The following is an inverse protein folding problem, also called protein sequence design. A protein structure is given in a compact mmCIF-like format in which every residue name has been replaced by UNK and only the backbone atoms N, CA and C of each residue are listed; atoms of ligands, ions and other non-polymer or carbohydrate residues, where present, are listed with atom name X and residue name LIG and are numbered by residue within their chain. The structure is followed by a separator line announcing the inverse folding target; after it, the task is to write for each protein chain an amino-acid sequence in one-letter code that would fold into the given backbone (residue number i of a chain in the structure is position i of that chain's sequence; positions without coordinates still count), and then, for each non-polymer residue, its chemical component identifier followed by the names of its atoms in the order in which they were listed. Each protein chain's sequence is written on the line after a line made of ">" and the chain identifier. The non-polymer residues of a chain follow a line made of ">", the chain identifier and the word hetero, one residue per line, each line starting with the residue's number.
data_IF_793510506144
#
_entry.id   IF_793510506144
#
_cell.length_a   1.000
_cell.length_b   1.000
_cell.length_c   1.000
_cell.angle_alpha   90.00
_cell.angle_beta   90.00
_cell.angle_gamma   90.00
#
_symmetry.space_group_name_H-M   'P 1'
#
loop_
_entity.id
_entity.type
_entity.pdbx_description
1 polymer ?
#
# COMPACT_ATOMS: atom_id res chain seq x y z
N UNK A 1 2.66 10.62 18.53
CA UNK A 1 1.78 10.73 17.62
C UNK A 1 0.10 9.35 18.10
N UNK A 2 -1.31 10.49 18.00
CA UNK A 2 -2.79 9.68 18.24
C UNK A 2 -2.29 9.25 16.59
N UNK A 3 -2.37 7.94 15.82
CA UNK A 3 -2.95 7.88 14.46
C UNK A 3 -3.76 6.76 14.70
N UNK A 4 -4.87 7.24 13.46
CA UNK A 4 -5.45 6.31 13.09
C UNK A 4 -5.46 5.41 11.81
N UNK A 5 -5.21 4.49 11.54
CA UNK A 5 -6.04 3.37 10.84
C UNK A 5 -7.37 3.01 10.26
N UNK A 6 -7.76 3.51 8.90
CA UNK A 6 -8.80 3.03 8.69
C UNK A 6 -9.03 1.89 7.57
N UNK A 7 -8.91 0.89 7.88
CA UNK A 7 -9.53 -0.77 7.06
C UNK A 7 -8.08 -1.30 7.83
N UNK A 8 -8.41 -2.48 8.30
CA UNK A 8 -7.69 -3.35 8.79
C UNK A 8 -6.92 -4.70 8.31
N UNK A 9 -6.64 -4.27 6.50
CA UNK A 9 -6.40 -5.55 5.54
C UNK A 9 -4.79 -5.32 5.82
N UNK A 10 -4.48 -6.11 4.64
CA UNK A 10 -2.58 -6.57 4.47
C UNK A 10 -1.92 -5.14 4.93
N UNK A 11 -2.43 -4.19 4.43
CA UNK A 11 -1.87 -3.05 3.96
C UNK A 11 -2.23 -1.97 5.39
N UNK A 12 -3.02 -1.72 6.00
CA UNK A 12 -3.82 -1.49 7.69
C UNK A 12 -2.95 -1.90 8.77
N UNK A 13 -3.03 -3.03 8.49
CA UNK A 13 -2.01 -3.86 9.48
C UNK A 13 -0.54 -4.31 9.59
N UNK A 14 0.10 -3.99 8.08
CA UNK A 14 0.93 -3.54 8.39
C UNK A 14 1.90 -1.99 9.38
N UNK A 15 1.19 -1.28 8.21
CA UNK A 15 0.65 0.47 8.75
C UNK A 15 0.23 0.38 10.76
N UNK A 16 -0.54 -0.14 10.91
CA UNK A 16 -0.88 -0.21 12.37
C UNK A 16 0.54 -0.70 13.17
N UNK A 17 1.21 -1.65 12.74
CA UNK A 17 2.08 -2.28 13.35
C UNK A 17 3.40 -1.60 13.71
N UNK A 18 4.01 -1.03 12.62
CA UNK A 18 4.88 0.26 12.18
C UNK A 18 4.80 1.31 12.81
N UNK A 19 3.58 1.24 12.67
CA UNK A 19 3.34 2.63 14.01
C UNK A 19 3.22 2.44 15.13
N UNK A 20 2.89 1.11 15.82
CA UNK A 20 3.25 1.07 17.30
C UNK A 20 4.67 0.52 17.76
N UNK A 21 5.31 -0.22 16.57
CA UNK A 21 6.85 -0.06 16.98
C UNK A 21 7.83 1.29 16.62
N UNK A 22 7.15 2.53 16.36
CA UNK A 22 7.78 3.27 16.16
C UNK A 22 7.41 4.53 17.34
N UNK A 23 6.11 4.03 18.76
CA UNK A 23 6.36 4.45 19.85
C UNK A 23 5.10 5.35 19.32
N UNK A 24 3.69 5.39 18.79
CA UNK A 24 2.76 5.69 18.68
C UNK A 24 1.49 5.23 19.08
N UNK A 25 0.58 5.89 19.71
CA UNK A 25 -0.88 5.22 20.08
C UNK A 25 -1.17 5.30 18.87
N UNK A 26 -1.96 3.84 18.15
CA UNK A 26 -2.67 3.73 17.01
C UNK A 26 -4.18 2.97 17.54
N UNK A 27 -5.00 3.47 16.58
CA UNK A 27 -6.09 3.24 16.80
C UNK A 27 -6.31 2.48 15.23
N UNK A 28 -7.20 1.05 15.29
CA UNK A 28 -7.59 0.61 14.15
C UNK A 28 -9.05 0.60 14.33
N UNK A 29 -9.41 0.79 13.00
CA UNK A 29 -10.99 0.81 12.83
C UNK A 29 -11.38 -0.02 11.56
N UNK A 30 -12.28 -0.68 11.43
CA UNK A 30 -13.03 -1.42 10.53
C UNK A 30 -14.67 -0.91 10.81
N UNK A 31 -15.15 -1.61 9.81
CA UNK A 31 -16.31 -1.59 9.80
C UNK A 31 -17.32 -2.67 10.16
N UNK A 32 -16.98 -3.85 9.87
CA UNK A 32 -17.33 -5.16 10.58
C UNK A 32 -16.28 -6.09 11.33
N UNK A 33 -16.58 -6.56 12.42
CA UNK A 33 -15.51 -7.15 13.73
C UNK A 33 -15.49 -8.26 13.05
N UNK A 34 -15.09 -9.39 11.77
CA UNK A 34 -14.56 -10.01 11.15
C UNK A 34 -13.75 -9.76 10.73
N UNK A 35 -13.68 -8.62 9.84
CA UNK A 35 -12.47 -7.79 9.46
C UNK A 35 -11.33 -7.06 10.72
N UNK A 36 -11.92 -6.75 11.56
CA UNK A 36 -11.10 -6.73 12.34
C UNK A 36 -10.64 -7.62 13.06
N UNK A 37 -10.96 -8.31 13.68
CA UNK A 37 -10.58 -9.58 14.40
C UNK A 37 -9.33 -10.20 13.63
N UNK A 38 -9.65 -10.59 11.64
CA UNK A 38 -8.74 -10.96 11.28
C UNK A 38 -7.40 -9.42 11.15
N UNK A 39 -7.92 -8.32 10.89
CA UNK A 39 -6.62 -7.45 11.27
C UNK A 39 -5.53 -7.67 12.31
N UNK A 40 -6.12 -7.74 13.78
CA UNK A 40 -5.91 -7.99 15.00
C UNK A 40 -4.95 -8.97 14.86
N UNK A 41 -5.42 -10.26 14.08
CA UNK A 41 -4.48 -11.76 13.63
C UNK A 41 -3.33 -11.66 12.90
N UNK A 42 -3.39 -10.59 12.06
CA UNK A 42 -1.88 -9.97 11.38
C UNK A 42 -1.05 -9.44 12.08
N UNK A 43 -1.46 -8.43 12.87
CA UNK A 43 -1.21 -7.72 13.57
C UNK A 43 0.26 -8.48 14.79
N UNK A 44 -0.65 -9.33 15.46
CA UNK A 44 0.10 -10.40 16.33
C UNK A 44 0.88 -11.42 15.51
N UNK A 45 0.42 -11.65 14.51
CA UNK A 45 1.60 -12.77 13.39
C UNK A 45 2.87 -11.74 13.04
N UNK A 46 2.47 -10.47 12.98
CA UNK A 46 3.80 -9.91 12.74
C UNK A 46 4.77 -9.50 13.88
N UNK A 47 4.32 -9.34 14.98
CA UNK A 47 5.21 -9.26 16.41
C UNK A 47 5.64 -11.09 16.30
N UNK A 48 4.54 -11.68 16.29
CA UNK A 48 5.22 -13.28 16.51
C UNK A 48 6.43 -13.38 15.95
N UNK A 49 6.16 -13.09 14.13
CA UNK A 49 7.51 -13.10 13.56
C UNK A 49 8.74 -12.42 13.92
N UNK A 50 8.26 -10.89 14.01
CA UNK A 50 9.75 -10.37 14.49
C UNK A 50 10.10 -10.36 16.16
N UNK A 51 9.78 -11.07 17.34
CA UNK A 51 10.03 -12.02 18.27
C UNK A 51 10.88 -12.95 17.89
N UNK A 52 10.45 -14.06 17.12
CA UNK A 52 10.68 -15.06 16.49
C UNK A 52 12.37 -14.99 15.52
N UNK A 53 12.04 -13.96 14.97
CA UNK A 53 13.45 -13.81 14.33
C UNK A 53 14.35 -12.57 14.80
N UNK A 54 14.14 -12.66 16.30
CA UNK A 54 15.21 -11.42 17.23
C UNK A 54 15.05 -10.11 16.89
N UNK A 55 14.25 -9.90 15.71
CA UNK A 55 14.14 -8.41 15.38
C UNK A 55 13.71 -7.49 16.31
N UNK A 56 12.96 -7.53 17.23
CA UNK A 56 12.35 -6.81 18.07
C UNK A 56 12.48 -7.41 19.58
N UNK A 57 12.57 -6.81 20.62
CA UNK A 57 13.03 -7.49 21.65
C UNK A 57 11.39 -7.71 22.72
N UNK A 58 11.02 -8.47 23.55
CA UNK A 58 10.16 -8.69 24.34
C UNK A 58 9.40 -7.44 24.52
N UNK A 59 10.11 -6.66 25.82
CA UNK A 59 9.98 -5.67 26.30
C UNK A 59 9.46 -4.49 25.18
N UNK A 60 9.82 -4.37 24.08
CA UNK A 60 9.46 -3.36 22.89
C UNK A 60 8.01 -3.86 22.24
N UNK A 61 8.02 -5.24 22.26
CA UNK A 61 6.43 -6.06 21.56
C UNK A 61 5.48 -5.32 22.86
N UNK A 62 5.74 -5.83 23.72
CA UNK A 62 4.93 -5.27 24.95
C UNK A 62 4.19 -3.96 25.18
N UNK A 63 4.94 -3.25 25.09
CA UNK A 63 4.82 -1.77 25.11
C UNK A 63 4.52 -1.50 23.92
N UNK A 64 4.87 -1.86 22.68
CA UNK A 64 4.34 -1.81 20.97
C UNK A 64 2.17 -1.94 21.02
N UNK A 65 2.26 -3.73 21.65
CA UNK A 65 1.22 -3.89 22.10
C UNK A 65 0.10 -2.98 22.79
N UNK A 66 0.44 -2.82 23.93
CA UNK A 66 -0.03 -1.37 24.80
C UNK A 66 -1.01 0.04 24.18
N UNK A 67 -0.60 0.02 23.06
CA UNK A 67 -0.64 1.32 22.23
C UNK A 67 -2.20 1.11 21.46
N UNK A 68 -2.21 -0.08 21.53
CA UNK A 68 -3.00 -0.78 20.42
C UNK A 68 -4.72 -0.55 20.69
N UNK A 69 -5.16 0.34 19.93
CA UNK A 69 -7.04 0.45 20.30
C UNK A 69 -7.43 -0.21 18.88
N UNK A 70 -7.83 -1.16 19.19
CA UNK A 70 -9.19 -1.81 17.88
C UNK A 70 -10.61 -1.57 17.95
N UNK A 71 -11.17 -1.14 17.36
CA UNK A 71 -12.94 -0.51 17.22
C UNK A 71 -13.46 -0.76 16.23
N UNK A 72 -14.66 -0.89 16.18
CA UNK A 72 -15.73 -0.26 15.17
C UNK A 72 -16.38 1.27 14.98
N UNK A 73 -15.57 1.63 15.79
CA UNK A 73 -16.24 2.91 16.30
C UNK A 73 -15.40 4.48 15.77
N UNK A 74 -15.73 4.13 14.21
CA UNK A 74 -15.00 5.18 12.92
C UNK A 74 -15.00 6.76 13.91
N UNK A 75 -16.12 7.25 14.49
CA UNK A 75 -15.99 8.86 15.24
C UNK A 75 -15.28 9.30 16.33
N UNK A 76 -14.90 8.32 17.34
CA UNK A 76 -15.14 8.38 18.31
C UNK A 76 -13.33 7.94 18.47
N UNK A 77 -12.95 6.63 17.25
CA UNK A 77 -11.05 7.02 17.18
C UNK A 77 -10.48 8.10 16.69
N UNK A 78 -11.16 9.06 15.68
CA UNK A 78 -10.97 10.24 15.21
C UNK A 78 -10.66 11.08 15.44
N UNK A 79 -11.60 11.32 16.74
CA UNK A 79 -11.55 12.56 16.92
C UNK A 79 -10.49 13.76 17.81
N UNK A 80 -9.95 12.93 18.01
CA UNK A 80 -8.32 13.10 18.57
C UNK A 80 -7.22 12.79 17.65
N UNK A 81 -7.66 12.02 16.81
CA UNK A 81 -6.04 11.82 15.64
C UNK A 81 -5.43 13.07 15.37
N UNK A 82 -4.37 12.92 15.53
CA UNK A 82 -3.56 13.56 14.90
C UNK A 82 -2.71 13.20 13.37
N UNK A 83 -2.90 12.33 12.82
CA UNK A 83 -3.05 11.85 11.28
C UNK A 83 -4.07 10.37 11.96
N UNK A 84 -4.30 10.25 10.05
CA UNK A 84 -5.47 9.22 9.89
C UNK A 84 -4.91 8.93 8.13
N UNK A 85 -4.37 7.26 8.59
CA UNK A 85 -3.90 6.84 7.55
C UNK A 85 -5.46 5.97 6.94
N UNK A 86 -5.71 6.45 5.87
CA UNK A 86 -6.95 5.44 5.09
C UNK A 86 -6.19 4.48 4.43
N UNK A 87 -6.60 3.19 4.87
CA UNK A 87 -6.18 1.89 4.05
C UNK A 87 -7.10 0.75 3.49
N UNK A 88 -8.42 1.65 3.07
CA UNK A 88 -9.71 0.72 2.71
C UNK A 88 -9.54 0.06 1.02
N UNK A 89 -11.00 -0.47 0.86
CA UNK A 89 -11.01 -1.07 -0.69
C UNK A 89 -10.49 -0.19 -1.50
N UNK A 90 -9.83 -0.65 -2.83
CA UNK A 90 -8.99 0.32 -3.70
C UNK A 90 -10.22 0.53 -4.79
N UNK A 91 -11.57 1.70 -4.41
CA UNK A 91 -12.20 2.37 -4.85
C UNK A 91 -12.58 3.37 -4.61
N UNK A 92 -12.59 4.51 -5.36
CA UNK A 92 -12.54 5.78 -5.61
C UNK A 92 -13.79 6.47 -4.82
N UNK A 93 -14.96 5.54 -5.28
CA UNK A 93 -16.45 6.16 -4.76
C UNK A 93 -16.46 6.04 -3.06
N UNK A 94 -16.11 4.72 -2.92
CA UNK A 94 -15.74 3.96 -1.16
C UNK A 94 -14.67 5.30 -0.19
N UNK A 95 -13.52 5.39 -0.90
CA UNK A 95 -12.52 6.36 -0.10
C UNK A 95 -12.82 7.71 -0.24
N UNK A 96 -13.75 8.16 -1.52
CA UNK A 96 -14.15 9.76 -0.94
C UNK A 96 -15.07 9.56 -0.04
N UNK A 97 -16.24 8.37 0.02
CA UNK A 97 -17.39 8.59 1.17
C UNK A 97 -16.16 8.62 2.67
N UNK A 98 -15.09 7.63 2.55
CA UNK A 98 -14.28 7.55 3.73
C UNK A 98 -13.83 8.73 4.57
N UNK A 99 -13.32 10.15 3.25
CA UNK A 99 -12.57 11.04 3.28
C UNK A 99 -13.44 12.18 3.50
N UNK A 100 -14.68 12.41 3.09
CA UNK A 100 -15.80 12.55 3.17
C UNK A 100 -16.38 12.81 4.84
N UNK A 101 -16.27 11.53 5.65
CA UNK A 101 -16.34 11.21 6.91
C UNK A 101 -15.38 11.68 7.82
N UNK A 102 -14.11 11.30 7.49
CA UNK A 102 -13.05 11.94 7.77
C UNK A 102 -12.81 13.40 8.26
N UNK A 103 -13.53 14.15 7.15
CA UNK A 103 -13.32 15.64 7.21
C UNK A 103 -14.47 16.01 8.30
N UNK A 104 -15.29 15.30 8.98
CA UNK A 104 -16.19 15.22 9.88
C UNK A 104 -16.08 15.26 11.22
N UNK A 105 -14.94 14.08 10.92
CA UNK A 105 -14.94 13.22 12.45
C UNK A 105 -13.42 13.82 13.23
N UNK A 106 -12.38 14.18 12.33
CA UNK A 106 -11.66 14.23 12.78
C UNK A 106 -11.23 15.61 13.37
N UNK A 107 -10.11 16.18 14.05
CA UNK A 107 -9.63 17.87 13.88
C UNK A 107 -9.16 18.33 13.23
N UNK A 108 -9.87 19.41 12.64
CA UNK A 108 -9.15 20.39 11.88
C UNK A 108 -7.69 20.51 11.44
N UNK A 109 -7.07 19.94 12.22
CA UNK A 109 -5.41 20.06 11.99
C UNK A 109 -4.75 18.96 11.74
N UNK A 110 -5.47 18.07 11.80
CA UNK A 110 -5.21 16.23 11.08
C UNK A 110 -5.09 16.23 10.17
N UNK A 111 -3.91 15.65 9.54
CA UNK A 111 -3.76 15.15 8.23
C UNK A 111 -4.73 13.85 7.88
N UNK A 112 -5.05 14.39 6.97
CA UNK A 112 -5.34 13.04 6.33
C UNK A 112 -5.00 12.17 4.65
N UNK A 113 -3.94 10.95 5.51
CA UNK A 113 -3.84 10.29 4.66
C UNK A 113 -4.10 8.93 3.65
N UNK A 114 -3.80 9.08 2.51
CA UNK A 114 -4.52 7.98 1.78
C UNK A 114 -3.29 6.82 1.14
N UNK A 115 -3.17 5.66 1.70
CA UNK A 115 -2.79 4.31 0.92
C UNK A 115 -3.19 3.98 -0.47
N UNK A 116 -3.39 4.61 -1.05
CA UNK A 116 -4.17 4.47 -2.29
C UNK A 116 -2.92 4.41 -3.22
N UNK A 117 -2.88 2.79 -4.10
CA UNK A 117 -1.66 3.08 -5.16
C UNK A 117 -1.81 3.46 -6.53
N UNK A 118 -3.14 4.19 -6.97
CA UNK A 118 -3.70 4.70 -8.11
C UNK A 118 -4.71 5.93 -8.38
N UNK A 119 -5.70 6.08 -7.04
CA UNK A 119 -6.36 6.81 -7.02
C UNK A 119 -5.54 8.38 -7.15
N UNK A 120 -5.96 9.27 -7.29
CA UNK A 120 -5.76 10.57 -7.49
C UNK A 120 -6.22 11.27 -5.40
N UNK A 121 -4.97 12.05 -5.12
CA UNK A 121 -5.10 12.60 -3.67
C UNK A 121 -6.08 13.94 -4.45
N UNK A 122 -5.84 14.83 -5.03
CA UNK A 122 -6.41 15.37 -5.28
C UNK A 122 -8.15 15.64 -5.63
N UNK A 123 -8.36 14.51 -6.03
CA UNK A 123 -9.56 14.20 -6.26
C UNK A 123 -10.25 13.50 -4.41
N UNK A 124 -9.61 12.83 -3.80
CA UNK A 124 -9.82 12.98 -2.89
C UNK A 124 -9.83 14.02 -1.44
N UNK A 125 -8.94 14.82 -1.78
CA UNK A 125 -8.71 15.84 -1.44
C UNK A 125 -9.90 16.49 -1.55
N UNK A 126 -10.74 17.10 -2.63
CA UNK A 126 -11.65 17.46 -3.20
C UNK A 126 -12.99 17.18 -2.42
N UNK A 127 -13.52 15.59 -2.11
CA UNK A 127 -14.38 15.28 -0.97
C UNK A 127 -14.12 15.98 0.59
N UNK A 128 -12.76 17.22 0.89
CA UNK A 128 -13.33 16.84 2.04
C UNK A 128 -13.03 18.86 2.10
N UNK A 129 -13.41 19.60 2.98
CA UNK A 129 -13.43 21.11 3.09
C UNK A 129 -11.84 22.00 3.36
N UNK A 130 -10.93 20.41 3.60
CA UNK A 130 -9.65 21.45 3.80
C UNK A 130 -8.72 20.23 3.08
N UNK A 131 -8.93 20.17 1.99
CA UNK A 131 -7.83 19.55 0.97
C UNK A 131 -6.51 19.99 1.15
N UNK A 132 -6.43 20.64 1.56
CA UNK A 132 -4.48 21.44 2.38
C UNK A 132 -4.01 20.33 3.32
N UNK A 133 -4.80 19.58 3.98
CA UNK A 133 -4.37 18.60 4.76
C UNK A 133 -4.57 16.99 3.98
N UNK A 134 -4.64 16.75 3.45
CA UNK A 134 -5.15 15.69 2.33
C UNK A 134 -3.38 15.47 1.45
N UNK A 135 -2.87 14.30 1.73
CA UNK A 135 -2.01 13.73 0.96
C UNK A 135 -1.92 11.83 1.01
N UNK A 136 -1.04 11.54 -0.23
CA UNK A 136 -1.34 10.30 -0.14
C UNK A 136 0.19 9.58 0.41
N UNK A 137 0.20 8.80 1.10
CA UNK A 137 1.03 7.81 1.59
C UNK A 137 1.13 6.11 1.29
N UNK A 138 1.60 6.22 0.02
CA UNK A 138 1.70 4.96 -0.44
C UNK A 138 2.73 3.96 -0.02
N UNK A 139 2.38 3.08 0.68
CA UNK A 139 2.82 2.61 1.61
C UNK A 139 3.38 0.64 0.58
N UNK A 140 4.38 0.40 0.67
CA UNK A 140 4.69 -0.96 -0.09
C UNK A 140 4.77 -2.32 0.88
N UNK A 141 4.10 -3.16 0.20
CA UNK A 141 3.93 -4.60 1.26
C UNK A 141 5.06 -5.47 0.79
N UNK A 142 5.54 -6.27 1.45
CA UNK A 142 4.85 -5.95 3.05
C UNK A 142 5.40 -4.92 3.50
N UNK A 143 4.46 -4.20 4.61
CA UNK A 143 4.99 -2.39 5.44
C UNK A 143 5.88 -2.87 6.40
N UNK A 144 6.07 -4.30 7.19
CA UNK A 144 7.20 -3.80 7.94
C UNK A 144 7.93 -3.88 7.42
N UNK A 145 8.83 -4.79 6.26
CA UNK A 145 9.92 -4.70 5.74
C UNK A 145 10.39 -3.44 3.90
N UNK A 146 9.58 -3.69 4.28
CA UNK A 146 9.59 -2.90 2.79
C UNK A 146 9.91 -0.88 3.57
N UNK A 147 11.09 -0.32 2.59
CA UNK A 147 11.64 0.75 3.48
C UNK A 147 11.11 2.20 2.92
N UNK A 148 10.63 1.93 1.84
CA UNK A 148 10.34 3.24 1.14
C UNK A 148 8.47 3.13 1.45
N UNK A 149 8.32 4.78 1.27
CA UNK A 149 7.18 5.69 1.08
C UNK A 149 6.86 6.31 0.26
N UNK A 150 6.57 6.35 -0.94
CA UNK A 150 5.99 7.70 -2.42
C UNK A 150 4.86 8.47 -1.21
N UNK A 151 5.30 9.53 -1.22
CA UNK A 151 4.59 10.84 -0.46
C UNK A 151 3.90 11.47 -1.75
N UNK A 152 2.66 11.52 -1.95
CA UNK A 152 2.06 12.24 -3.29
C UNK A 152 1.60 13.64 -2.63
N UNK A 153 2.00 14.57 -3.42
CA UNK A 153 1.14 15.34 -3.06
C UNK A 153 0.21 15.85 -3.86
N UNK A 154 -0.91 15.85 -3.21
CA UNK A 154 -2.04 16.51 -4.20
C UNK A 154 -2.15 18.16 -4.72
N UNK A 155 -3.09 18.70 -5.72
CA UNK A 155 -2.84 19.98 -5.95
C UNK A 155 -2.54 21.13 -5.06
N UNK A 156 -3.56 20.90 -3.91
CA UNK A 156 -4.08 21.65 -2.55
C UNK A 156 -3.11 21.39 -1.40
N UNK A 157 -2.54 19.87 -1.39
CA UNK A 157 -1.61 20.06 0.00
C UNK A 157 -0.43 20.81 -0.10
N UNK A 158 -0.66 21.20 1.37
CA UNK A 158 0.22 21.89 2.04
C UNK A 158 1.49 21.77 2.28
N UNK A 159 2.28 22.82 2.09
CA UNK A 159 3.82 22.16 2.34
C UNK A 159 4.32 21.69 3.52
N UNK A 160 3.27 22.49 4.98
CA UNK A 160 3.02 21.66 6.15
C UNK A 160 2.91 20.89 6.32
N UNK A 161 1.51 20.15 5.41
CA UNK A 161 1.55 18.27 5.31
C UNK A 161 1.99 17.89 5.24
N UNK A 162 2.89 18.12 3.96
CA UNK A 162 4.01 17.40 3.30
C UNK A 162 5.12 17.01 4.31
N UNK A 163 5.53 18.10 4.91
CA UNK A 163 6.24 18.47 6.10
C UNK A 163 6.60 17.14 7.16
N UNK A 164 5.22 17.57 7.71
CA UNK A 164 4.18 16.74 8.70
C UNK A 164 4.19 15.33 8.78
N UNK A 165 3.94 15.13 7.32
CA UNK A 165 3.41 13.71 6.80
C UNK A 165 4.66 13.05 6.48
N UNK A 166 6.03 13.70 6.27
CA UNK A 166 7.73 13.24 5.76
C UNK A 166 8.31 12.69 7.26
N UNK A 167 7.87 13.87 8.49
CA UNK A 167 8.69 13.25 9.74
C UNK A 167 7.84 12.19 10.25
N UNK A 168 6.07 12.04 9.55
CA UNK A 168 5.73 10.52 9.95
C UNK A 168 6.25 9.27 9.54
N UNK A 169 6.44 9.18 8.76
CA UNK A 169 6.93 8.42 8.03
C UNK A 169 8.47 7.97 8.08
N UNK A 170 9.50 9.00 8.43
CA UNK A 170 10.65 8.94 8.91
C UNK A 170 10.91 8.34 10.47
N UNK A 171 9.93 8.77 11.45
CA UNK A 171 10.03 8.25 12.47
C UNK A 171 9.70 6.37 12.20
N UNK A 172 8.99 5.87 11.29
CA UNK A 172 8.48 4.60 11.09
C UNK A 172 10.21 3.98 10.61
N UNK A 173 11.01 4.61 10.92
CA UNK A 173 12.41 4.46 9.96
C UNK A 173 12.28 3.76 8.24
N UNK A 174 11.36 4.73 7.66
CA UNK A 174 11.09 4.28 5.78
C UNK A 174 11.69 5.92 5.55
N UNK A 175 11.95 5.51 4.30
CA UNK A 175 12.56 7.11 3.44
C UNK A 175 11.15 7.31 2.73
N UNK A 176 11.15 8.48 2.71
CA UNK A 176 10.27 9.38 1.75
C UNK A 176 10.82 9.74 0.52
N UNK A 177 9.87 9.56 -0.79
CA UNK A 177 10.49 9.47 -1.60
C UNK A 177 8.67 10.25 -2.20
N UNK A 178 9.15 11.75 -2.70
CA UNK A 178 8.02 12.20 -3.07
C UNK A 178 7.33 12.37 -4.69
N UNK A 179 6.36 12.24 -4.64
CA UNK A 179 6.05 12.10 -5.94
C UNK A 179 4.91 13.04 -6.19
N UNK A 180 4.40 13.84 -7.55
CA UNK A 180 3.23 14.52 -8.11
C UNK A 180 2.28 13.17 -7.88
N UNK A 181 0.93 13.95 -7.98
CA UNK A 181 -0.18 13.17 -8.14
C UNK A 181 -0.37 12.95 -9.70
N UNK A 182 -0.16 11.78 -10.34
CA UNK A 182 -0.10 11.24 -11.08
C UNK A 182 -0.42 9.45 -11.18
N UNK A 183 -1.11 9.13 -12.27
CA UNK A 183 -1.33 7.66 -12.00
C UNK A 183 -0.45 6.99 -12.08
N UNK A 184 -0.38 5.56 -10.97
CA UNK A 184 0.87 4.61 -10.58
C UNK A 184 1.88 5.45 -10.30
N UNK A 185 2.03 6.71 -9.84
CA UNK A 185 3.08 7.38 -9.04
C UNK A 185 4.66 7.54 -9.71
N UNK A 186 5.28 6.86 -8.94
CA UNK A 186 6.60 6.55 -9.62
C UNK A 186 7.02 5.03 -10.00
N UNK A 187 6.67 4.06 -8.45
CA UNK A 187 6.65 2.87 -8.75
C UNK A 187 5.98 1.95 -9.64
N UNK A 188 4.81 2.25 -9.81
CA UNK A 188 4.20 1.34 -10.70
C UNK A 188 3.95 2.01 -11.91
N UNK A 189 4.22 3.03 -12.05
CA UNK A 189 4.70 3.97 -13.35
C UNK A 189 5.61 3.16 -14.03
N UNK A 190 6.61 2.89 -13.59
CA UNK A 190 7.65 2.47 -14.18
C UNK A 190 7.87 0.94 -14.31
N UNK A 191 7.22 0.00 -13.26
CA UNK A 191 7.72 -1.32 -13.00
C UNK A 191 7.22 -2.13 -14.01
N UNK A 192 5.24 -1.28 -13.98
CA UNK A 192 4.05 -2.31 -14.43
C UNK A 192 4.03 -2.43 -15.66
N UNK A 193 4.91 -1.47 -16.54
CA UNK A 193 5.05 -1.98 -18.35
C UNK A 193 6.53 -2.51 -18.19
N UNK A 194 7.43 -2.92 -16.92
CA UNK A 194 9.11 -3.39 -17.12
C UNK A 194 8.10 -5.02 -17.46
N UNK A 195 7.36 -5.39 -16.34
CA UNK A 195 6.98 -6.44 -16.04
C UNK A 195 6.07 -6.94 -17.51
N UNK A 196 4.96 -6.24 -17.88
CA UNK A 196 4.37 -6.87 -18.65
C UNK A 196 4.93 -6.68 -20.29
N UNK A 197 6.14 -5.67 -20.45
CA UNK A 197 6.86 -6.35 -21.72
C UNK A 197 7.31 -7.64 -21.44
N UNK A 198 8.37 -7.67 -19.98
CA UNK A 198 8.75 -8.88 -19.96
C UNK A 198 7.90 -10.22 -20.23
N UNK A 199 6.39 -9.97 -20.17
CA UNK A 199 5.37 -11.13 -20.38
C UNK A 199 4.87 -11.53 -21.76
N UNK A 200 5.33 -10.51 -22.36
CA UNK A 200 5.30 -10.22 -23.86
C UNK A 200 6.28 -10.55 -24.75
N UNK A 201 7.47 -10.71 -24.44
CA UNK A 201 8.72 -11.42 -24.49
C UNK A 201 8.90 -12.92 -24.73
N UNK A 202 7.44 -13.30 -23.67
CA UNK A 202 7.46 -14.58 -23.30
C UNK A 202 6.21 -15.22 -24.32
N UNK A 203 5.12 -13.80 -24.54
CA UNK A 203 3.60 -14.03 -25.20
C UNK A 203 4.74 -14.53 -27.03
N UNK A 204 5.47 -13.64 -27.26
CA UNK A 204 5.76 -13.40 -28.43
C UNK A 204 7.06 -14.60 -28.83
N UNK A 205 7.13 -15.31 -27.98
CA UNK A 205 8.32 -16.99 -28.04
C UNK A 205 9.91 -15.92 -28.28
N UNK A 206 10.31 -14.89 -27.97
CA UNK A 206 11.51 -14.44 -28.04
C UNK A 206 12.40 -15.10 -27.10
N UNK A 207 11.53 -15.51 -25.86
CA UNK A 207 12.74 -16.65 -24.89
C UNK A 207 12.06 -17.30 -24.01
N UNK A 208 12.38 -18.44 -23.39
CA UNK A 208 12.02 -18.96 -22.18
C UNK A 208 11.78 -18.12 -20.78
N UNK A 209 10.81 -18.05 -20.27
CA UNK A 209 10.73 -18.06 -18.90
C UNK A 209 11.70 -17.77 -18.24
N UNK A 210 12.19 -19.03 -18.36
CA UNK A 210 13.63 -18.94 -17.01
C UNK A 210 14.93 -18.17 -17.78
N UNK A 211 15.05 -18.28 -19.05
CA UNK A 211 15.69 -17.24 -19.45
C UNK A 211 15.76 -15.55 -19.21
N UNK A 212 14.15 -15.30 -19.38
CA UNK A 212 13.85 -14.09 -19.29
C UNK A 212 14.25 -13.83 -17.80
N UNK A 213 14.11 -14.15 -17.10
CA UNK A 213 14.42 -14.05 -15.92
C UNK A 213 16.07 -14.08 -15.46
N UNK A 214 16.70 -14.84 -15.96
CA UNK A 214 17.90 -14.81 -15.75
C UNK A 214 18.80 -13.61 -16.23
N UNK A 215 18.25 -13.31 -17.22
CA UNK A 215 18.66 -11.98 -18.10
C UNK A 215 18.57 -11.02 -17.16
N UNK A 216 17.63 -10.93 -16.85
CA UNK A 216 17.84 -9.45 -15.76
C UNK A 216 18.53 -9.55 -14.55
N UNK A 217 18.24 -10.97 -13.80
CA UNK A 217 19.06 -11.15 -12.75
C UNK A 217 20.55 -10.91 -12.87
N UNK A 218 21.02 -11.57 -14.07
CA UNK A 218 22.38 -11.43 -14.67
C UNK A 218 23.02 -10.30 -15.61
N UNK A 219 22.19 -9.86 -16.37
CA UNK A 219 22.32 -8.65 -17.09
C UNK A 219 22.05 -7.18 -16.73
N UNK A 220 21.06 -7.29 -15.42
CA UNK A 220 20.85 -5.76 -15.61
C UNK A 220 21.11 -5.62 -13.58
N UNK A 221 21.54 -6.90 -13.02
CA UNK A 221 21.50 -7.12 -11.40
C UNK A 221 20.05 -7.04 -10.75
N UNK A 222 19.64 -7.26 -11.11
CA UNK A 222 17.61 -7.30 -10.64
C UNK A 222 17.94 -8.78 -9.52
N UNK A 223 17.39 -7.94 -7.94
CA UNK A 223 17.68 -9.23 -6.98
C UNK A 223 16.23 -9.93 -7.15
N UNK A 224 15.42 -10.29 -8.50
CA UNK A 224 14.11 -11.11 -8.93
C UNK A 224 14.17 -10.85 -9.80
N UNK A 225 14.12 -11.91 -11.00
CA UNK A 225 12.91 -11.50 -12.21
C UNK A 225 12.09 -10.92 -12.77
N UNK A 226 11.97 -10.38 -13.22
CA UNK A 226 10.58 -9.93 -13.89
C UNK A 226 9.41 -10.42 -13.31
N UNK A 227 9.70 -11.91 -14.21
CA UNK A 227 8.27 -13.11 -14.40
C UNK A 227 7.75 -13.57 -12.65
N UNK A 228 9.24 -13.81 -12.28
CA UNK A 228 8.78 -14.10 -10.75
C UNK A 228 8.32 -13.08 -9.66
N UNK A 229 9.08 -11.81 -9.98
CA UNK A 229 8.15 -10.60 -9.53
C UNK A 229 6.90 -9.97 -9.62
N UNK A 230 6.77 -10.69 -11.29
CA UNK A 230 5.71 -10.28 -11.59
C UNK A 230 4.20 -11.37 -10.12
N UNK A 231 4.38 -13.17 -10.13
CA UNK A 231 4.16 -14.18 -9.07
C UNK A 231 4.00 -13.76 -7.50
N UNK A 232 4.96 -13.01 -7.14
CA UNK A 232 5.46 -12.07 -5.87
C UNK A 232 4.43 -11.06 -5.23
N UNK A 233 4.07 -10.29 -6.85
CA UNK A 233 3.24 -9.28 -6.31
C UNK A 233 1.68 -10.03 -6.32
N UNK A 234 1.37 -10.62 -7.16
CA UNK A 234 0.32 -11.15 -7.63
C UNK A 234 -0.22 -10.81 -9.37
N UNK A 235 -0.64 -11.71 -10.01
CA UNK A 235 -0.90 -11.55 -11.51
C UNK A 235 -2.29 -11.11 -11.79
N UNK A 236 -3.42 -11.08 -10.69
CA UNK A 236 -3.82 -9.80 -10.66
C UNK A 236 -4.28 -8.59 -10.29
N UNK A 237 -3.39 -8.64 -9.30
CA UNK A 237 -2.64 -6.62 -8.51
C UNK A 237 -2.32 -6.27 -10.02
N UNK A 238 -1.17 -6.83 -10.64
CA UNK A 238 -0.31 -6.80 -12.09
C UNK A 238 -1.63 -6.62 -13.20
N UNK A 239 -2.67 -7.07 -13.11
CA UNK A 239 -3.36 -6.62 -14.21
C UNK A 239 -4.34 -5.70 -14.34
N UNK A 240 -4.61 -5.58 -12.70
CA UNK A 240 -5.79 -4.36 -12.12
C UNK A 240 -4.91 -3.05 -12.69
N UNK A 241 -3.63 -3.06 -12.07
CA UNK A 241 -3.14 -1.93 -11.98
C UNK A 241 -2.46 -1.43 -13.46
N UNK A 242 -2.30 -2.49 -14.12
CA UNK A 242 -2.00 -2.06 -15.93
C UNK A 242 -3.43 -1.78 -16.69
N UNK A 243 -4.29 -2.25 -16.17
CA UNK A 243 -5.78 -1.47 -16.69
C UNK A 243 -5.85 -0.13 -15.82
N UNK A 244 -5.96 0.27 -15.05
CA UNK A 244 -5.76 1.79 -14.69
C UNK A 244 -4.48 2.54 -15.54
N UNK A 245 -3.91 2.48 -15.51
CA UNK A 245 -2.70 2.91 -16.32
C UNK A 245 -2.58 3.14 -17.32
N UNK A 246 -3.63 1.80 -18.12
CA UNK A 246 -4.08 1.80 -19.65
C UNK A 246 -4.94 2.83 -19.89
N UNK A 247 -5.95 2.92 -18.82
CA UNK A 247 -7.08 4.09 -19.03
C UNK A 247 -6.45 5.04 -19.02
N UNK A 248 -5.68 6.00 -18.08
CA UNK A 248 -5.33 7.27 -17.78
C UNK A 248 -3.75 7.94 -18.80
N UNK A 249 -3.14 6.81 -19.50
CA UNK A 249 -1.77 6.60 -20.02
C UNK A 249 -1.99 6.46 -21.48
N UNK A 250 -3.19 5.18 -21.89
CA UNK A 250 -3.32 4.96 -23.35
C UNK A 250 -3.01 3.61 -23.84
N UNK A 251 -2.86 3.19 -24.77
CA UNK A 251 -2.32 1.65 -25.43
C UNK A 251 -1.15 1.39 -25.42
N UNK A 252 -0.28 1.34 -24.45
CA UNK A 252 1.68 1.72 -24.22
C UNK A 252 0.98 0.55 -22.80
N UNK A 253 0.05 1.03 -22.62
CA UNK A 253 0.25 0.23 -20.92
C UNK A 253 -0.80 -1.03 -21.08
N UNK A 254 -1.62 -1.39 -21.80
CA UNK A 254 -2.05 -2.45 -22.19
C UNK A 254 -1.88 -3.76 -21.92
N UNK A 255 -2.39 -4.82 -21.03
CA UNK A 255 -1.58 -6.02 -20.36
C UNK A 255 -1.81 -6.61 -21.70
N UNK A 256 -0.31 -7.86 -21.37
CA UNK A 256 -0.11 -8.69 -22.02
C UNK A 256 -1.46 -10.08 -22.14
N UNK A 257 -1.96 -10.48 -22.97
CA UNK A 257 -2.73 -11.49 -23.66
C UNK A 257 -2.50 -12.90 -22.52
N UNK A 258 -1.34 -13.24 -22.28
CA UNK A 258 -0.86 -14.80 -21.11
C UNK A 258 -1.66 -13.87 -19.73
N UNK A 259 -1.30 -12.91 -19.43
CA UNK A 259 -1.14 -12.22 -18.13
C UNK A 259 -2.99 -12.10 -17.81
N UNK A 260 -3.99 -11.74 -18.76
CA UNK A 260 -5.07 -11.54 -18.63
C UNK A 260 -5.92 -12.96 -18.57
N UNK A 261 -5.14 -14.03 -19.59
CA UNK A 261 -6.18 -15.29 -19.85
C UNK A 261 -5.44 -15.92 -17.90
N UNK A 262 -4.09 -16.07 -17.36
CA UNK A 262 -3.56 -16.58 -16.28
C UNK A 262 -4.46 -16.24 -15.37
N UNK A 263 -4.89 -14.82 -15.00
CA UNK A 263 -5.51 -14.38 -13.78
C UNK A 263 -6.84 -14.81 -14.42
N UNK A 264 -8.01 -14.81 -15.65
CA UNK A 264 -9.04 -15.35 -15.75
C UNK A 264 -9.44 -17.28 -15.10
N UNK A 265 -8.44 -17.60 -15.33
CA UNK A 265 -8.06 -19.30 -15.12
C UNK A 265 -7.40 -19.57 -13.16
N UNK A 266 -7.73 -17.95 -12.79
CA UNK A 266 -7.54 -18.55 -11.26
C UNK A 266 -5.94 -18.31 -10.84
N UNK A 267 -4.46 -18.30 -11.93
CA UNK A 267 -3.27 -18.49 -11.75
C UNK A 267 -3.16 -17.06 -10.62
N UNK A 268 -2.80 -17.24 -10.15
CA UNK A 268 -2.85 -15.50 -9.65
C UNK A 268 -0.96 -15.20 -8.70
N UNK A 269 -0.32 -16.56 -9.17
CA UNK A 269 1.50 -16.04 -8.47
C UNK A 269 1.37 -16.81 -7.26
N UNK A 270 2.02 -16.90 -6.27
CA UNK A 270 2.58 -17.48 -5.59
C UNK A 270 1.47 -17.41 -4.37
N UNK A 271 0.34 -16.35 -4.29
CA UNK A 271 -0.99 -16.77 -3.43
C UNK A 271 -1.95 -17.99 -3.62
N UNK A 272 -2.01 -18.28 -5.26
CA UNK A 272 -2.46 -19.52 -5.51
C UNK A 272 -1.90 -20.56 -5.76
N UNK A 273 -0.20 -20.43 -5.06
CA UNK A 273 0.85 -21.32 -5.48
C UNK A 273 1.08 -21.60 -6.97
N UNK A 274 0.28 -20.92 -8.12
CA UNK A 274 0.39 -21.13 -9.04
C UNK A 274 0.46 -19.81 -10.05
N UNK A 275 1.35 -19.34 -10.94
CA UNK A 275 1.84 -18.42 -11.69
C UNK A 275 2.63 -18.71 -13.02
N UNK A 276 3.24 -18.00 -13.31
CA UNK A 276 4.26 -18.22 -13.95
C UNK A 276 5.10 -19.14 -13.80
N UNK A 277 5.44 -19.52 -12.13
CA UNK A 277 5.75 -20.35 -11.92
C UNK A 277 5.26 -21.33 -10.97
N UNK A 278 5.23 -22.63 -10.79
CA UNK A 278 4.66 -23.69 -9.48
C UNK A 278 5.50 -23.57 -7.98
N UNK A 279 4.66 -23.24 -7.35
CA UNK A 279 5.66 -22.43 -5.79
C UNK A 279 4.92 -23.64 -4.52
#
# INVERSE_FOLDING_TARGET
>A
MKIVVVGAGTMGSGITYSSLLAGHDVAVVEQDQKFLDSGIQRIEDYFTKGLAKGIIPSAKAEEAKSRLKATLGFEEACRNADLVVEAVFEDPKVKEKVFARLDKAAPKEAILASNTSSISITRLGSATRRPEKVVGLHFFNPVPTMKLVELIRGERTSEQTVAAASRFVETLGKTVVRSADRTGFIVNRALMPFINESIKLLDEGVSSRDDIDKAFLLGANHPMGPLQLADFIGLDVVLSTLKVLQDDHGACFRPAASLVKMVSQGKLGRKSKRGFYDY
#
